data_IF_937330725176
#
_entry.id   IF_937330725176
#
_cell.length_a   1.000
_cell.length_b   1.000
_cell.length_c   1.000
_cell.angle_alpha   90.00
_cell.angle_beta   90.00
_cell.angle_gamma   90.00
#
_symmetry.space_group_name_H-M   'P 1'
#
loop_
_entity.id
_entity.type
_entity.pdbx_description
1 polymer ?
#
# COMPACT_ATOMS: atom_id res chain seq x y z
N UNK A 1 -23.28 -16.68 3.27
CA UNK A 1 -23.16 -16.88 4.37
C UNK A 1 -22.59 -15.70 5.54
N UNK A 2 -23.35 -15.20 6.52
CA UNK A 2 -22.82 -14.62 7.42
C UNK A 2 -22.07 -14.43 8.42
N UNK A 3 -20.95 -14.70 8.32
CA UNK A 3 -19.76 -15.42 9.49
C UNK A 3 -19.94 -14.18 10.75
N UNK A 4 -20.29 -13.25 10.44
CA UNK A 4 -19.92 -12.11 11.59
C UNK A 4 -20.91 -11.83 12.50
N UNK A 5 -20.99 -11.47 13.83
CA UNK A 5 -21.94 -11.44 14.59
C UNK A 5 -21.61 -9.86 15.51
N UNK A 6 -22.82 -9.74 15.61
CA UNK A 6 -22.58 -8.07 16.37
C UNK A 6 -22.81 -7.31 15.33
N UNK A 7 -23.55 -6.45 16.01
CA UNK A 7 -24.32 -5.06 15.50
C UNK A 7 -23.13 -3.50 15.39
N UNK A 8 -22.70 -3.60 16.58
CA UNK A 8 -21.82 -2.29 17.06
C UNK A 8 -20.39 -2.81 17.01
N UNK A 9 -20.18 -3.82 16.93
CA UNK A 9 -18.53 -4.52 17.03
C UNK A 9 -18.59 -5.49 16.39
N UNK A 10 -18.42 -5.51 15.34
CA UNK A 10 -18.30 -7.03 14.19
C UNK A 10 -17.33 -8.14 14.05
N UNK A 11 -17.46 -8.91 14.39
CA UNK A 11 -16.44 -10.70 15.25
C UNK A 11 -17.06 -11.69 14.26
N UNK A 12 -15.89 -12.60 14.69
CA UNK A 12 -16.30 -14.02 14.16
C UNK A 12 -16.25 -14.89 15.29
N UNK A 13 -16.95 -16.10 15.64
CA UNK A 13 -16.84 -16.83 16.89
C UNK A 13 -15.59 -17.91 16.59
N UNK A 14 -14.73 -18.31 17.57
CA UNK A 14 -13.74 -18.91 16.72
C UNK A 14 -14.52 -20.74 16.45
N UNK A 15 -15.49 -21.23 17.03
CA UNK A 15 -16.43 -21.96 16.56
C UNK A 15 -16.55 -22.04 15.14
N UNK A 16 -17.26 -20.77 14.49
CA UNK A 16 -17.41 -20.98 13.03
C UNK A 16 -16.45 -20.69 12.27
N UNK A 17 -14.96 -20.27 12.63
CA UNK A 17 -14.20 -20.18 11.90
C UNK A 17 -13.64 -21.68 11.67
N UNK A 18 -13.34 -22.48 12.74
CA UNK A 18 -13.14 -24.03 12.11
C UNK A 18 -14.52 -24.73 11.19
N UNK A 19 -15.24 -23.91 11.05
CA UNK A 19 -16.68 -24.60 10.47
C UNK A 19 -16.53 -24.30 9.03
N UNK A 20 -15.57 -22.76 8.41
CA UNK A 20 -15.33 -22.09 7.46
C UNK A 20 -14.51 -23.33 6.37
N UNK A 21 -15.54 -24.16 5.16
CA UNK A 21 -14.79 -24.31 4.43
C UNK A 21 -14.17 -24.04 3.15
N UNK A 22 -12.86 -24.31 3.11
CA UNK A 22 -12.03 -23.50 1.92
C UNK A 22 -12.20 -24.23 0.46
N UNK A 23 -12.02 -24.12 -0.20
CA UNK A 23 -11.07 -24.86 -1.51
C UNK A 23 -9.85 -24.66 -1.24
N UNK A 24 -9.36 -26.28 -1.75
CA UNK A 24 -7.82 -26.84 -1.61
C UNK A 24 -7.41 -27.20 -3.11
N UNK A 25 -6.74 -26.18 -4.27
CA UNK A 25 -6.93 -26.89 -5.37
C UNK A 25 -5.79 -27.15 -5.47
N UNK A 26 -4.40 -28.16 -6.67
CA UNK A 26 -3.75 -29.07 -6.08
C UNK A 26 -2.50 -28.16 -6.28
N UNK A 27 -1.43 -28.72 -5.38
CA UNK A 27 -0.53 -28.08 -5.18
C UNK A 27 0.16 -27.02 -6.48
N UNK A 28 0.77 -27.54 -7.22
CA UNK A 28 0.65 -26.69 -8.90
C UNK A 28 -0.13 -25.21 -8.74
N UNK A 29 -1.94 -25.34 -8.63
CA UNK A 29 -2.34 -23.96 -8.75
C UNK A 29 -2.14 -23.73 -7.82
N UNK A 30 -1.89 -23.84 -6.31
CA UNK A 30 -1.70 -23.13 -5.22
C UNK A 30 -0.40 -22.11 -5.33
N UNK A 31 0.99 -22.76 -5.87
CA UNK A 31 2.34 -22.30 -6.26
C UNK A 31 1.49 -21.09 -7.19
N UNK A 32 1.18 -21.51 -8.21
CA UNK A 32 0.92 -20.51 -9.41
C UNK A 32 -0.44 -19.45 -8.71
N UNK A 33 -1.36 -19.61 -8.07
CA UNK A 33 -1.97 -18.56 -7.70
C UNK A 33 -1.26 -17.41 -6.44
N UNK A 34 -0.34 -18.17 -5.77
CA UNK A 34 0.24 -17.44 -4.86
C UNK A 34 1.40 -16.79 -5.56
N UNK A 35 1.68 -17.38 -6.23
CA UNK A 35 3.02 -16.10 -7.38
C UNK A 35 2.67 -14.75 -7.62
N UNK A 36 1.16 -14.91 -8.46
CA UNK A 36 0.55 -13.91 -9.19
C UNK A 36 -0.23 -13.13 -7.55
N UNK A 37 -0.56 -13.75 -6.66
CA UNK A 37 -1.26 -12.68 -5.38
C UNK A 37 0.14 -12.24 -4.45
N UNK A 38 1.18 -12.31 -4.71
CA UNK A 38 2.64 -12.32 -4.30
C UNK A 38 2.76 -10.66 -4.66
N UNK A 39 2.97 -10.78 -6.29
CA UNK A 39 3.35 -9.99 -6.99
C UNK A 39 2.28 -8.54 -6.82
N UNK A 40 0.91 -8.67 -6.65
CA UNK A 40 0.07 -7.98 -6.42
C UNK A 40 0.51 -7.27 -5.37
N UNK A 41 0.37 -7.61 -4.07
CA UNK A 41 0.89 -7.58 -3.19
C UNK A 41 1.97 -6.45 -2.76
N UNK A 42 2.96 -7.18 -3.27
CA UNK A 42 4.36 -6.54 -3.29
C UNK A 42 4.15 -5.33 -3.97
N UNK A 43 3.50 -4.98 -5.32
CA UNK A 43 3.41 -4.04 -5.99
C UNK A 43 3.32 -2.79 -4.92
N UNK A 44 1.74 -3.22 -4.49
CA UNK A 44 0.25 -2.11 -4.09
C UNK A 44 0.62 -1.81 -2.38
N UNK A 45 1.36 -2.36 -1.99
CA UNK A 45 1.84 -2.79 -0.23
C UNK A 45 2.72 -2.40 0.36
N UNK A 46 3.97 -2.62 -0.84
CA UNK A 46 5.03 -2.89 -0.20
C UNK A 46 5.76 -1.56 -0.14
N UNK A 47 6.15 -1.00 1.36
CA UNK A 47 6.79 0.05 1.42
C UNK A 47 8.22 0.66 0.53
N UNK A 48 8.52 -0.56 0.85
CA UNK A 48 10.53 -0.64 -0.10
C UNK A 48 10.15 -0.60 -1.31
N UNK A 49 9.65 -1.44 -2.12
CA UNK A 49 9.98 -1.49 -3.79
C UNK A 49 8.07 -1.05 -4.30
N UNK A 50 6.88 -0.92 -3.73
CA UNK A 50 5.75 -0.61 -4.22
C UNK A 50 5.32 0.55 -4.72
N UNK A 51 4.36 0.78 -5.16
CA UNK A 51 3.72 1.93 -5.13
C UNK A 51 3.54 2.97 -3.64
N UNK A 52 3.59 2.65 -2.61
CA UNK A 52 3.90 3.79 -1.30
C UNK A 52 5.00 4.16 -1.67
N UNK A 53 5.94 3.89 -1.96
CA UNK A 53 7.90 3.75 -2.05
C UNK A 53 7.89 4.86 -3.27
N UNK A 54 6.97 4.87 -4.39
CA UNK A 54 7.14 5.57 -5.35
C UNK A 54 6.44 6.82 -4.94
N UNK A 55 4.98 7.11 -4.65
CA UNK A 55 4.77 8.31 -4.25
C UNK A 55 5.48 9.01 -3.25
N UNK A 56 5.73 8.19 -1.79
CA UNK A 56 6.64 8.92 -1.10
C UNK A 56 8.09 9.69 -1.56
N UNK A 57 8.94 9.26 -2.98
CA UNK A 57 9.56 9.81 -3.48
C UNK A 57 9.58 10.74 -4.10
N UNK A 58 8.45 10.81 -5.13
CA UNK A 58 7.50 11.76 -6.16
C UNK A 58 7.44 12.87 -5.25
N UNK A 59 6.75 12.78 -4.29
CA UNK A 59 6.21 14.17 -3.09
C UNK A 59 7.43 14.61 -2.60
N UNK A 60 8.59 14.02 -2.54
CA UNK A 60 10.10 14.74 -1.57
C UNK A 60 10.56 15.29 -2.87
N UNK A 61 10.43 14.38 -4.29
CA UNK A 61 11.09 15.50 -5.76
C UNK A 61 9.84 16.71 -5.93
N UNK A 62 9.12 16.76 -5.69
CA UNK A 62 7.88 17.56 -6.07
C UNK A 62 8.39 18.55 -4.80
N UNK A 63 8.31 18.64 -3.24
CA UNK A 63 8.65 19.91 -2.52
C UNK A 63 9.66 20.58 -2.72
N UNK A 64 11.47 19.46 -2.99
CA UNK A 64 12.55 19.86 -3.57
C UNK A 64 12.30 20.86 -4.77
N UNK A 65 11.68 20.91 -6.12
CA UNK A 65 11.40 21.42 -7.18
C UNK A 65 10.00 23.00 -6.67
N UNK A 66 9.08 22.54 -5.81
CA UNK A 66 8.47 23.77 -4.89
C UNK A 66 9.41 24.61 -4.90
N UNK A 67 10.19 24.38 -3.75
CA UNK A 67 10.86 25.21 -3.47
C UNK A 67 11.86 25.92 -4.15
N UNK A 68 12.20 25.83 -4.65
CA UNK A 68 13.36 26.08 -5.62
C UNK A 68 12.67 26.73 -6.64
N UNK A 69 11.47 26.38 -7.24
CA UNK A 69 10.80 27.35 -7.56
C UNK A 69 10.25 28.74 -7.14
N UNK A 70 9.80 28.63 -5.79
CA UNK A 70 10.04 30.21 -4.88
C UNK A 70 11.01 30.60 -4.56
N UNK A 71 12.17 29.87 -4.78
CA UNK A 71 13.74 30.26 -4.49
C UNK A 71 14.36 31.50 -5.10
N UNK A 72 13.49 32.92 -4.76
CA UNK A 72 14.19 33.82 -5.68
C UNK A 72 15.39 34.27 -5.51
N UNK A 73 16.27 34.70 -6.30
CA UNK A 73 18.00 35.44 -5.84
C UNK A 73 17.27 36.80 -5.51
N UNK A 74 17.91 36.93 -4.10
CA UNK A 74 17.80 38.66 -3.57
C UNK A 74 18.40 38.99 -4.91
N UNK A 75 17.87 40.59 -5.34
CA UNK A 75 18.51 41.40 -6.06
C UNK A 75 19.50 41.87 -5.31
N UNK A 76 20.85 41.96 -6.03
CA UNK A 76 21.89 42.45 -5.74
C UNK A 76 22.08 43.96 -5.32
N UNK A 77 21.95 44.04 -4.38
CA UNK A 77 21.93 46.06 -3.36
C UNK A 77 23.14 46.51 -4.17
N UNK A 78 22.93 47.20 -5.49
CA UNK A 78 24.07 48.23 -6.05
C UNK A 78 24.31 48.89 -4.88
N UNK A 79 25.37 48.52 -4.50
CA UNK A 79 25.77 50.13 -3.19
C UNK A 79 26.41 51.25 -4.35
N UNK A 80 25.74 52.27 -4.34
CA UNK A 80 26.21 53.74 -5.22
C UNK A 80 27.19 53.75 -3.92
#
# INVERSE_FOLDING_TARGET
>A
MQAATGSTVKGIKGSRLHQLKIPIPSKVEQDRIVAILDKFDTLTNSITEGLPREIELRQKQYEYYRDLLFSFPKPETVSN
#
